data_IF_529278627362
#
_entry.id   IF_529278627362
#
_cell.length_a   1.000
_cell.length_b   1.000
_cell.length_c   1.000
_cell.angle_alpha   90.00
_cell.angle_beta   90.00
_cell.angle_gamma   90.00
#
_symmetry.space_group_name_H-M   'P 1'
#
loop_
_entity.id
_entity.type
_entity.pdbx_description
1 polymer ?
#
# COMPACT_ATOMS: atom_id res chain seq x y z
N UNK A 1 -29.83 13.89 -11.41
CA UNK A 1 -28.82 14.43 -11.41
C UNK A 1 -27.42 13.82 -10.26
N UNK A 2 -27.71 14.55 -8.93
CA UNK A 2 -27.27 14.91 -8.23
C UNK A 2 -27.00 13.44 -7.69
N UNK A 3 -27.59 12.31 -7.44
CA UNK A 3 -27.88 10.76 -6.93
C UNK A 3 -26.95 10.25 -7.63
N UNK A 4 -26.67 9.90 -9.15
CA UNK A 4 -25.69 9.17 -9.78
C UNK A 4 -24.24 10.08 -9.92
N UNK A 5 -24.12 11.11 -9.14
CA UNK A 5 -23.21 12.00 -8.97
C UNK A 5 -22.00 11.39 -7.90
N UNK A 6 -23.28 11.35 -6.79
CA UNK A 6 -22.73 10.94 -5.75
C UNK A 6 -22.32 9.32 -5.12
N UNK A 7 -23.14 8.46 -6.21
CA UNK A 7 -22.69 6.87 -6.08
C UNK A 7 -21.56 6.68 -7.25
N UNK A 8 -20.85 7.82 -7.66
CA UNK A 8 -19.71 7.43 -8.42
C UNK A 8 -18.98 7.50 -7.58
N UNK A 9 -19.05 9.08 -6.90
CA UNK A 9 -17.98 9.77 -5.97
C UNK A 9 -17.75 8.55 -4.71
N UNK A 10 -18.87 7.64 -3.83
CA UNK A 10 -18.65 6.97 -2.98
C UNK A 10 -17.95 5.35 -3.64
N UNK A 11 -18.27 5.04 -4.47
CA UNK A 11 -17.81 4.11 -5.36
C UNK A 11 -16.33 4.39 -5.45
N UNK A 12 -15.77 5.03 -6.09
CA UNK A 12 -14.31 5.55 -6.33
C UNK A 12 -13.35 5.28 -4.51
N UNK A 13 -13.91 6.27 -3.37
CA UNK A 13 -13.96 6.01 -2.35
C UNK A 13 -13.54 4.90 -1.50
N UNK A 14 -14.53 4.32 -1.83
CA UNK A 14 -14.75 2.88 -1.36
C UNK A 14 -13.36 2.04 -2.27
N UNK A 15 -13.12 2.20 -3.45
CA UNK A 15 -11.73 1.57 -4.07
C UNK A 15 -10.76 2.15 -3.59
N UNK A 16 -10.63 3.40 -3.32
CA UNK A 16 -9.17 3.79 -2.53
C UNK A 16 -9.23 3.37 -1.27
N UNK A 17 -10.37 3.19 -0.25
CA UNK A 17 -10.22 2.69 1.08
C UNK A 17 -9.72 1.50 1.19
N UNK A 18 -9.78 0.39 -0.01
CA UNK A 18 -9.54 -0.78 -0.19
C UNK A 18 -7.79 -0.70 -0.88
N UNK A 19 -7.42 0.03 -1.53
CA UNK A 19 -6.20 0.31 -1.58
C UNK A 19 -5.06 0.87 -0.90
N UNK A 20 -5.55 1.41 0.31
CA UNK A 20 -4.97 1.95 0.80
C UNK A 20 -4.95 1.02 2.20
N UNK A 21 -5.92 0.74 2.40
CA UNK A 21 -5.87 -0.32 3.51
C UNK A 21 -4.88 -1.28 2.87
N UNK A 22 -4.79 -2.29 1.63
CA UNK A 22 -3.96 -2.81 0.95
C UNK A 22 -2.24 -2.75 1.54
N UNK A 23 -2.29 -1.50 1.16
CA UNK A 23 -0.61 -0.78 1.98
C UNK A 23 0.12 -1.15 2.84
N UNK A 24 -1.57 -0.52 3.83
CA UNK A 24 -1.10 -0.18 5.19
C UNK A 24 -0.91 -1.59 6.39
N UNK A 25 -1.88 -2.72 5.94
CA UNK A 25 -1.77 -4.16 5.84
C UNK A 25 -0.75 -4.38 5.93
N UNK A 26 -0.33 -4.62 4.58
CA UNK A 26 1.37 -5.42 4.22
C UNK A 26 2.30 -4.39 4.74
N UNK A 27 2.56 -2.89 5.04
CA UNK A 27 3.29 -2.41 5.94
C UNK A 27 3.50 -3.10 6.99
N UNK A 28 2.16 -3.00 7.96
CA UNK A 28 2.29 -3.58 9.15
C UNK A 28 2.47 -5.00 9.56
N UNK A 29 1.94 -5.96 8.98
CA UNK A 29 1.62 -7.30 8.55
C UNK A 29 3.58 -7.35 8.79
N UNK A 30 4.73 -6.44 8.22
CA UNK A 30 5.46 -6.50 7.78
C UNK A 30 6.86 -6.08 8.94
N UNK A 31 6.28 -5.22 10.10
CA UNK A 31 6.86 -4.52 11.16
C UNK A 31 7.12 -4.04 10.81
N UNK A 32 6.78 -2.72 9.74
CA UNK A 32 7.18 -1.68 9.24
C UNK A 32 6.57 -0.49 9.76
N UNK A 33 7.05 0.69 9.67
CA UNK A 33 6.31 2.05 10.59
C UNK A 33 6.01 2.96 9.47
N UNK A 34 4.96 3.27 9.62
CA UNK A 34 4.05 4.39 9.27
C UNK A 34 3.45 5.03 10.26
N UNK A 35 3.42 6.49 9.39
CA UNK A 35 2.48 6.73 10.64
C UNK A 35 0.94 7.23 10.56
N UNK A 36 0.26 7.54 9.15
CA UNK A 36 -1.17 7.33 9.37
C UNK A 36 -1.29 6.73 8.08
N UNK A 37 -2.47 6.62 7.42
CA UNK A 37 -2.34 6.40 6.24
C UNK A 37 -4.33 7.40 5.72
N UNK A 38 -4.62 7.81 4.73
CA UNK A 38 -5.56 8.85 4.51
C UNK A 38 -6.33 8.59 3.23
N UNK A 39 -7.40 8.79 3.20
CA UNK A 39 -8.02 8.65 1.77
C UNK A 39 -8.69 10.13 1.65
N UNK A 40 -8.76 10.73 0.39
CA UNK A 40 -9.22 12.04 -0.14
C UNK A 40 -11.15 12.16 -0.26
N UNK A 41 -11.49 13.29 -0.77
CA UNK A 41 -13.22 13.21 -1.05
C UNK A 41 -12.43 13.18 -2.95
N UNK A 42 -13.92 12.28 -3.05
CA UNK A 42 -13.50 12.26 -4.43
C UNK A 42 -12.84 11.32 -5.16
N UNK A 43 -11.55 10.87 -4.15
CA UNK A 43 -11.11 9.48 -4.47
C UNK A 43 -9.19 10.23 -4.36
N UNK A 44 -8.08 9.49 -4.00
CA UNK A 44 -7.53 8.99 -3.80
C UNK A 44 -6.81 9.29 -2.39
N UNK A 45 -5.50 8.62 -2.34
CA UNK A 45 -5.65 8.80 -0.49
C UNK A 45 -3.66 8.65 -0.98
N UNK A 46 -2.93 7.83 0.37
CA UNK A 46 -1.89 7.53 0.85
C UNK A 46 -1.66 6.94 1.97
N UNK A 47 -0.81 6.31 1.86
CA UNK A 47 -0.19 5.53 3.11
C UNK A 47 0.91 6.53 3.72
N UNK A 48 0.95 7.66 5.03
CA UNK A 48 2.03 8.19 4.62
C UNK A 48 3.26 7.65 6.03
N UNK A 49 4.51 7.69 4.88
CA UNK A 49 5.59 6.71 5.55
C UNK A 49 6.40 7.53 5.81
N UNK A 50 6.59 7.94 7.56
CA UNK A 50 7.99 8.36 7.38
C UNK A 50 9.11 7.48 8.25
N UNK A 51 9.95 7.40 7.32
CA UNK A 51 11.09 6.44 6.93
C UNK A 51 12.66 6.90 8.11
N UNK A 52 11.72 8.75 8.11
CA UNK A 52 12.96 9.31 9.12
C UNK A 52 12.39 10.22 10.31
N UNK A 53 12.23 9.76 11.34
CA UNK A 53 12.13 10.56 12.81
C UNK A 53 13.61 10.64 12.81
N UNK A 54 14.20 11.94 12.23
CA UNK A 54 14.53 12.87 13.46
C UNK A 54 13.98 13.44 13.87
N UNK A 55 14.24 13.43 15.32
CA UNK A 55 12.88 14.35 16.02
C UNK A 55 13.40 15.74 15.92
N UNK A 56 13.98 16.91 14.74
CA UNK A 56 13.69 17.69 14.55
C UNK A 56 13.27 18.89 13.25
N UNK A 57 12.99 17.35 12.45
CA UNK A 57 12.33 18.54 10.73
C UNK A 57 11.14 17.25 10.62
N UNK A 58 10.02 17.72 10.63
CA UNK A 58 8.55 17.38 10.10
C UNK A 58 9.07 18.19 8.86
N UNK A 59 9.22 17.49 7.78
CA UNK A 59 8.79 18.04 6.44
C UNK A 59 7.95 17.30 5.69
N UNK A 60 6.78 18.06 5.48
CA UNK A 60 5.69 17.89 4.63
C UNK A 60 5.85 17.75 3.37
N UNK A 61 5.80 16.44 3.12
CA UNK A 61 5.72 16.23 1.42
C UNK A 61 6.54 15.30 0.51
N UNK A 62 7.15 14.35 1.19
CA UNK A 62 8.03 13.69 0.56
C UNK A 62 6.74 12.32 0.70
N UNK A 63 7.16 11.58 -0.95
CA UNK A 63 5.93 10.45 -0.72
C UNK A 63 7.62 9.28 -1.12
N UNK A 64 6.51 7.87 -0.51
CA UNK A 64 7.52 7.03 -0.35
C UNK A 64 8.47 6.49 -1.33
N UNK A 65 8.86 7.49 -2.74
CA UNK A 65 9.47 7.02 -4.13
C UNK A 65 11.02 8.07 -3.69
N UNK A 66 10.60 8.67 -2.90
CA UNK A 66 11.65 9.84 -2.96
C UNK A 66 12.78 9.61 -1.77
N UNK A 67 12.43 9.12 -0.44
CA UNK A 67 13.08 8.72 0.57
C UNK A 67 14.30 7.42 0.45
N UNK A 68 13.79 6.49 -0.65
CA UNK A 68 14.68 5.40 -1.08
C UNK A 68 16.28 5.52 -0.74
N UNK A 69 17.19 6.46 -0.90
CA UNK A 69 18.31 6.53 -0.85
C UNK A 69 18.60 6.68 0.38
N UNK A 70 17.94 7.19 1.41
CA UNK A 70 18.23 7.53 2.43
C UNK A 70 17.35 6.21 3.73
N UNK A 71 16.34 5.32 3.28
CA UNK A 71 15.97 4.23 3.53
C UNK A 71 17.19 3.24 3.34
N UNK A 72 17.84 3.35 2.51
CA UNK A 72 18.96 1.95 2.43
C UNK A 72 20.31 2.26 3.74
N UNK A 73 20.50 2.89 4.10
CA UNK A 73 21.45 2.72 5.16
C UNK A 73 20.81 1.92 6.73
N UNK A 74 19.33 2.89 6.70
CA UNK A 74 18.74 1.97 8.30
C UNK A 74 18.41 0.51 8.51
N UNK A 75 18.38 0.03 6.75
CA UNK A 75 18.21 -1.24 6.68
C UNK A 75 18.98 -1.92 6.04
N UNK A 76 19.86 -2.46 6.80
CA UNK A 76 20.95 -3.49 5.50
C UNK A 76 21.17 -3.88 4.21
N UNK A 77 21.39 -3.09 3.16
CA UNK A 77 20.67 -2.72 1.70
C UNK A 77 20.65 -3.42 1.27
N UNK A 78 21.14 -4.81 1.32
CA UNK A 78 21.35 -6.01 0.69
C UNK A 78 20.43 -7.29 0.83
N UNK A 79 19.42 -6.70 2.09
CA UNK A 79 18.68 -8.07 2.65
C UNK A 79 17.67 -7.85 1.51
N UNK A 80 17.52 -9.27 0.79
CA UNK A 80 16.79 -9.56 -0.29
C UNK A 80 14.98 -9.52 0.31
N UNK A 81 15.34 -10.17 1.87
CA UNK A 81 13.95 -10.25 2.52
C UNK A 81 13.09 -8.88 2.48
N UNK A 82 14.04 -7.75 2.30
CA UNK A 82 13.38 -6.23 2.48
C UNK A 82 13.07 -5.59 1.18
N UNK A 83 13.99 -6.06 0.54
CA UNK A 83 13.56 -5.94 -1.35
C UNK A 83 12.05 -6.44 -2.09
N UNK A 84 12.42 -7.80 -1.54
CA UNK A 84 10.87 -8.23 -1.46
C UNK A 84 9.21 -8.09 -1.06
N UNK A 85 9.98 -7.38 0.75
CA UNK A 85 9.00 -7.14 1.16
C UNK A 85 8.16 -5.32 0.49
N UNK A 86 9.30 -4.50 0.42
CA UNK A 86 9.07 -3.56 -0.68
C UNK A 86 8.61 -3.40 -1.77
N UNK A 87 8.59 -4.82 -2.49
CA UNK A 87 8.20 -4.84 -3.57
C UNK A 87 6.91 -5.06 -3.36
N UNK A 88 6.53 -6.22 -2.43
CA UNK A 88 4.57 -6.57 -2.15
C UNK A 88 4.39 -4.95 -1.79
N UNK A 89 4.28 -4.46 -1.13
CA UNK A 89 3.70 -3.11 -0.49
C UNK A 89 3.84 -3.03 -1.55
N UNK A 90 4.78 -2.24 -2.36
CA UNK A 90 3.93 -1.50 -4.17
C UNK A 90 2.76 -1.66 -4.67
N UNK A 91 2.55 -3.59 -4.98
CA UNK A 91 1.62 -4.10 -5.64
C UNK A 91 0.56 -4.43 -4.61
N UNK A 92 0.97 -4.34 -3.33
CA UNK A 92 -0.66 -4.31 -2.10
C UNK A 92 -1.64 -3.98 -2.32
N UNK A 93 -1.75 -2.66 -2.56
CA UNK A 93 -3.20 -1.35 -3.04
C UNK A 93 -4.02 -2.05 -4.06
N UNK A 94 -2.87 -2.70 -5.18
CA UNK A 94 -3.68 -2.97 -6.59
C UNK A 94 -4.12 -4.26 -6.40
N UNK A 95 -3.70 -5.17 -5.45
CA UNK A 95 -4.10 -6.58 -5.13
C UNK A 95 -5.50 -6.51 -4.19
N UNK A 96 -5.09 -5.73 -3.58
CA UNK A 96 -6.31 -5.41 -2.57
C UNK A 96 -7.68 -5.01 -3.23
N UNK A 97 -7.70 -3.94 -4.26
CA UNK A 97 -9.17 -3.77 -4.88
C UNK A 97 -8.58 -4.99 -6.31
N UNK A 98 -8.14 -5.84 -6.63
CA UNK A 98 -8.24 -6.93 -7.51
C UNK A 98 -9.40 -7.83 -6.66
N UNK A 99 -8.79 -8.09 -5.57
CA UNK A 99 -9.14 -9.30 -4.61
C UNK A 99 -11.09 -8.97 -4.39
N UNK A 100 -10.90 -7.43 -3.48
CA UNK A 100 -12.39 -7.17 -3.14
C UNK A 100 -13.29 -6.72 -4.72
N UNK A 101 -12.82 -6.32 -5.62
CA UNK A 101 -13.76 -5.96 -6.50
C UNK A 101 -13.44 -6.91 -7.87
N UNK A 102 -12.83 -7.59 -8.46
CA UNK A 102 -12.16 -8.47 -9.40
C UNK A 102 -11.25 -8.14 -10.57
N UNK A 103 -11.11 -6.75 -10.43
CA UNK A 103 -10.44 -5.50 -11.12
C UNK A 103 -9.71 -4.67 -10.29
N UNK A 104 -8.41 -4.22 -10.40
CA UNK A 104 -7.76 -3.14 -10.05
C UNK A 104 -7.79 -1.96 -11.02
N UNK A 105 -7.82 -0.27 -10.64
CA UNK A 105 -7.35 0.76 -10.80
C UNK A 105 -5.82 0.84 -11.53
N UNK A 106 -5.38 -0.14 -12.50
CA UNK A 106 -4.09 0.99 -12.61
C UNK A 106 -3.85 1.94 -13.07
N UNK A 107 -5.06 2.61 -14.00
CA UNK A 107 -4.41 4.12 -13.61
C UNK A 107 -4.01 5.19 -12.17
N UNK A 108 -5.34 4.81 -11.24
CA UNK A 108 -5.28 5.11 -9.77
C UNK A 108 -3.41 4.80 -9.37
N UNK A 109 -3.58 3.27 -9.61
CA UNK A 109 -2.03 2.56 -8.82
C UNK A 109 -0.54 2.77 -9.71
N UNK A 110 -1.09 3.94 -10.73
CA UNK A 110 0.45 4.18 -11.77
C UNK A 110 1.64 4.49 -10.76
N UNK A 111 1.82 5.30 -9.63
CA UNK A 111 2.64 5.38 -8.95
C UNK A 111 3.21 4.59 -8.16
N UNK A 112 2.56 3.54 -7.99
CA UNK A 112 2.81 2.03 -7.25
C UNK A 112 3.45 1.42 -8.19
N UNK A 113 3.26 1.35 -9.72
CA UNK A 113 4.02 -0.03 -10.15
C UNK A 113 4.96 0.85 -11.11
N UNK A 114 5.34 2.43 -11.00
CA UNK A 114 5.89 3.32 -10.95
C UNK A 114 7.25 3.06 -10.35
N UNK A 115 7.03 2.82 -9.39
CA UNK A 115 7.91 2.61 -7.81
C UNK A 115 8.46 1.14 -7.75
N UNK A 116 7.22 0.17 -8.02
CA UNK A 116 7.89 -1.09 -7.87
C UNK A 116 8.89 -1.31 -9.25
N UNK A 117 8.70 -0.87 -10.51
CA UNK A 117 9.56 -0.64 -11.51
C UNK A 117 10.65 -0.49 -11.28
N UNK A 118 11.10 1.10 -10.27
CA UNK A 118 12.26 1.56 -10.07
C UNK A 118 12.71 0.79 -9.35
N UNK A 119 11.90 0.28 -7.88
CA UNK A 119 12.55 -0.51 -7.19
C UNK A 119 13.36 -2.16 -8.09
N UNK A 120 12.74 -2.79 -8.79
CA UNK A 120 12.99 -4.00 -9.49
C UNK A 120 14.56 -3.39 -10.45
N UNK A 121 14.79 -2.26 -11.29
CA UNK A 121 15.55 -1.83 -11.73
C UNK A 121 17.03 -1.67 -11.02
N UNK A 122 16.18 -0.81 -10.24
CA UNK A 122 17.67 -0.65 -9.18
C UNK A 122 18.67 -2.29 -8.20
N UNK A 123 17.76 -3.12 -7.99
CA UNK A 123 18.33 -4.01 -7.18
C UNK A 123 18.43 -5.21 -8.24
N UNK A 124 17.91 -5.38 -9.48
CA UNK A 124 18.16 -6.67 -10.37
C UNK A 124 18.72 -6.09 -11.48
N UNK A 125 19.08 -4.97 -11.67
CA UNK A 125 19.23 -4.24 -12.82
C UNK A 125 18.68 -4.42 -14.39
N UNK A 126 17.20 -4.82 -13.92
CA UNK A 126 16.20 -5.13 -15.09
C UNK A 126 15.84 -4.17 -16.04
N UNK A 127 15.84 -4.00 -16.99
CA UNK A 127 15.22 -2.90 -17.81
C UNK A 127 13.90 -2.94 -17.68
N UNK A 128 12.94 -1.57 -18.08
CA UNK A 128 12.42 -1.30 -18.09
C UNK A 128 10.67 -2.22 -19.24
N UNK A 129 11.59 -2.61 -20.01
CA UNK A 129 10.62 -3.26 -20.90
C UNK A 129 10.92 -4.78 -20.79
N UNK A 130 11.71 -5.39 -20.03
CA UNK A 130 12.36 -6.53 -20.12
C UNK A 130 11.07 -7.91 -19.58
N UNK A 131 11.31 -8.85 -20.11
CA UNK A 131 10.85 -10.35 -19.74
C UNK A 131 10.48 -10.71 -18.21
N UNK A 132 12.00 -10.44 -17.92
CA UNK A 132 12.45 -10.65 -16.58
C UNK A 132 11.54 -9.80 -15.20
N UNK A 133 11.01 -8.66 -15.71
CA UNK A 133 10.76 -7.65 -15.14
C UNK A 133 9.25 -8.13 -14.89
N UNK A 134 8.62 -8.25 -16.09
CA UNK A 134 6.85 -8.77 -16.11
C UNK A 134 6.81 -10.10 -15.37
N UNK A 135 7.98 -11.39 -15.38
CA UNK A 135 7.72 -12.55 -14.37
C UNK A 135 8.46 -11.98 -13.04
N UNK A 136 9.03 -11.13 -12.55
CA UNK A 136 9.07 -10.61 -11.46
C UNK A 136 8.08 -9.85 -10.87
N UNK A 137 7.14 -9.09 -11.26
CA UNK A 137 6.12 -8.54 -11.02
C UNK A 137 5.03 -9.86 -10.78
N UNK A 138 4.89 -10.90 -11.62
CA UNK A 138 3.86 -11.77 -11.56
C UNK A 138 3.89 -12.74 -10.28
N UNK A 139 5.43 -13.14 -10.06
CA UNK A 139 5.89 -13.52 -8.75
C UNK A 139 5.37 -12.73 -7.36
N UNK A 140 6.07 -11.80 -7.63
CA UNK A 140 5.47 -10.59 -6.36
C UNK A 140 4.04 -10.93 -6.39
N UNK A 141 3.29 -10.42 -7.11
CA UNK A 141 1.83 -10.14 -7.29
C UNK A 141 0.96 -11.27 -7.14
N UNK A 142 1.65 -12.75 -7.21
CA UNK A 142 0.79 -14.32 -6.83
C UNK A 142 1.58 -14.17 -4.88
N UNK A 143 2.48 -14.24 -4.81
CA UNK A 143 3.18 -14.19 -3.43
C UNK A 143 2.04 -13.19 -2.84
N UNK A 144 1.92 -11.81 -3.11
CA UNK A 144 1.37 -10.93 -1.81
C UNK A 144 -0.07 -11.27 -1.92
N UNK A 145 -0.60 -11.81 -3.40
CA UNK A 145 -1.74 -12.20 -2.90
C UNK A 145 -2.67 -13.50 -2.30
N UNK A 146 -1.60 -14.02 -2.54
CA UNK A 146 -1.61 -15.51 -1.17
C UNK A 146 -1.62 -14.75 -0.29
N UNK A 147 -0.66 -13.52 0.08
CA UNK A 147 -0.45 -13.32 1.36
C UNK A 147 -1.65 -12.60 2.00
N UNK A 148 -2.51 -11.72 1.34
CA UNK A 148 -3.66 -10.83 1.36
C UNK A 148 -5.11 -11.74 1.17
N UNK A 149 -4.95 -12.84 0.46
CA UNK A 149 -6.10 -14.04 0.63
C UNK A 149 -6.42 -14.38 1.47
N UNK A 150 -5.04 -14.61 2.85
CA UNK A 150 -5.56 -15.58 4.09
C UNK A 150 -6.70 -14.64 4.57
N UNK A 151 -7.24 -15.74 5.10
CA UNK A 151 -8.49 -15.35 5.88
C UNK A 151 -8.12 -14.35 6.92
N UNK A 152 -7.51 -14.97 7.95
CA UNK A 152 -7.46 -13.25 8.78
C UNK A 152 -6.73 -12.07 8.28
N UNK A 153 -6.25 -12.38 7.24
CA UNK A 153 -5.42 -11.08 6.89
C UNK A 153 -6.61 -10.41 5.89
N UNK A 154 -7.31 -10.85 4.91
CA UNK A 154 -8.26 -10.21 4.67
C UNK A 154 -9.34 -9.75 5.44
N UNK A 155 -9.85 -10.60 6.57
CA UNK A 155 -10.49 -9.82 6.88
C UNK A 155 -9.78 -8.08 8.49
N UNK A 156 -8.81 -8.34 8.58
CA UNK A 156 -7.55 -7.25 8.98
C UNK A 156 -7.63 -6.27 7.76
N UNK A 157 -7.45 -6.24 6.37
CA UNK A 157 -7.84 -5.67 5.25
C UNK A 157 -9.16 -5.03 5.17
N UNK A 158 -10.45 -5.81 5.02
CA UNK A 158 -11.68 -5.35 4.82
C UNK A 158 -12.08 -4.46 6.24
N UNK A 159 -11.60 -4.65 7.70
CA UNK A 159 -11.41 -3.65 8.78
C UNK A 159 -11.17 -2.52 8.41
N UNK A 160 -9.84 -2.24 7.81
CA UNK A 160 -9.05 -1.37 7.62
C UNK A 160 -9.92 -0.13 6.96
N UNK A 161 -10.27 -0.99 5.53
CA UNK A 161 -10.74 -0.23 4.61
C UNK A 161 -11.67 0.28 4.75
N UNK A 162 -13.08 -0.50 5.65
CA UNK A 162 -14.35 -0.20 6.14
C UNK A 162 -14.03 1.36 7.19
N UNK A 163 -13.02 1.14 8.04
CA UNK A 163 -12.92 1.75 8.99
C UNK A 163 -12.03 2.95 8.49
N UNK A 164 -11.39 2.79 7.80
CA UNK A 164 -10.60 4.26 6.49
C UNK A 164 -11.77 4.97 5.35
N UNK A 165 -12.63 4.13 5.64
CA UNK A 165 -13.83 4.64 4.71
C UNK A 165 -14.81 5.70 5.64
N UNK A 166 -15.09 5.26 6.46
CA UNK A 166 -15.92 6.06 7.46
C UNK A 166 -15.24 7.21 7.76
N UNK A 167 -13.77 6.70 8.33
CA UNK A 167 -13.00 8.08 9.41
C UNK A 167 -12.04 8.94 8.42
N UNK A 168 -12.04 8.70 7.18
CA UNK A 168 -11.50 9.10 6.43
C UNK A 168 -9.39 9.59 6.85
N UNK A 169 -9.14 9.01 7.76
CA UNK A 169 -7.07 8.98 8.04
C UNK A 169 -8.21 8.25 8.95
N UNK A 170 -6.46 7.18 9.66
CA UNK A 170 -6.68 5.73 10.44
C UNK A 170 -4.82 6.24 10.81
N UNK A 171 -4.44 6.47 12.30
CA UNK A 171 -2.91 6.38 12.63
C UNK A 171 -2.75 4.69 12.44
N UNK A 172 -1.39 4.31 12.07
CA UNK A 172 -1.02 3.19 12.50
C UNK A 172 -1.37 2.30 13.77
N UNK A 173 -1.15 2.83 14.99
CA UNK A 173 -1.93 2.22 15.85
C UNK A 173 -3.38 1.62 15.69
N UNK A 174 -4.20 2.29 15.23
CA UNK A 174 -5.45 2.39 14.74
C UNK A 174 -5.71 0.65 13.89
N UNK A 175 -5.08 1.03 12.97
CA UNK A 175 -4.40 0.34 11.97
C UNK A 175 -4.16 -1.34 12.45
N UNK A 176 -3.46 -1.30 13.62
CA UNK A 176 -2.60 -2.31 14.17
C UNK A 176 -4.27 -3.04 14.95
N UNK A 177 -4.74 -1.83 15.57
CA UNK A 177 -5.69 -2.57 16.63
C UNK A 177 -7.20 -3.30 15.81
N UNK A 178 -7.45 -2.85 14.74
CA UNK A 178 -8.05 -3.68 13.82
C UNK A 178 -7.75 -4.84 13.65
N UNK A 179 -6.49 -5.49 13.84
CA UNK A 179 -6.23 -6.85 13.51
C UNK A 179 -6.98 -7.96 14.05
N UNK A 180 -7.02 -7.58 15.42
CA UNK A 180 -7.83 -7.95 16.80
C UNK A 180 -8.64 -7.31 17.26
N UNK A 181 -9.98 -7.09 16.86
CA UNK A 181 -11.17 -6.63 16.89
C UNK A 181 -11.36 -7.29 18.55
N UNK A 182 -11.14 -6.61 19.87
CA UNK A 182 -11.83 -6.87 21.05
C UNK A 182 -13.04 -7.45 20.95
N UNK A 183 -13.01 -8.70 21.37
CA UNK A 183 -13.92 -9.46 21.96
C UNK A 183 -15.37 -9.00 22.30
N UNK A 184 -16.60 -8.63 21.74
CA UNK A 184 -17.60 -8.02 22.37
C UNK A 184 -18.11 -9.11 23.45
#
# INVERSE_FOLDING_TARGET
>A
MADLSNRIYAHRERKTAYHEAGHAVALASRGMHFDYVVIYPGGGGHVYVDFFRSPKKRSYGKTFSSNWKENRELYHQNDKSFLDSLAAIYLAGLIAQEIKFGTCNFPGGRSDLSAFHSLAQRTLGVSFSGSRLLEMRKKVWNSCRNELSKQETWDWVERTALALYEKKVLTRKQVLDLRFPAKI
#
